data_IF_360160721997
#
_entry.id   IF_360160721997
#
_cell.length_a   1.000
_cell.length_b   1.000
_cell.length_c   1.000
_cell.angle_alpha   90.00
_cell.angle_beta   90.00
_cell.angle_gamma   90.00
#
_symmetry.space_group_name_H-M   'P 1'
#
loop_
_entity.id
_entity.type
_entity.pdbx_description
1 polymer ?
#
# COMPACT_ATOMS: atom_id res chain seq x y z
N UNK A 1 -19.28 -11.58 10.11
CA UNK A 1 -18.93 -10.48 9.69
C UNK A 1 -17.32 -10.85 9.84
N UNK A 2 -16.72 -9.80 8.83
CA UNK A 2 -15.39 -10.04 8.59
C UNK A 2 -14.47 -9.60 9.52
N UNK A 3 -13.52 -10.34 9.87
CA UNK A 3 -12.53 -10.52 10.79
C UNK A 3 -10.89 -10.87 10.60
N UNK A 4 -9.79 -9.22 10.55
CA UNK A 4 -8.84 -9.59 10.06
C UNK A 4 -7.63 -10.01 11.42
N UNK A 5 -7.37 -10.83 11.58
CA UNK A 5 -6.17 -11.54 12.34
C UNK A 5 -4.90 -10.96 11.76
N UNK A 6 -4.25 -10.19 13.10
CA UNK A 6 -3.08 -9.19 12.10
C UNK A 6 -2.01 -9.25 13.43
N UNK A 7 -1.11 -8.58 12.61
CA UNK A 7 -0.13 -7.41 13.69
C UNK A 7 0.21 -6.45 13.24
N UNK A 8 0.11 -5.26 14.21
CA UNK A 8 0.50 -3.91 13.60
C UNK A 8 1.84 -3.57 13.10
N UNK A 9 2.68 -4.36 13.10
CA UNK A 9 4.06 -4.02 12.78
C UNK A 9 4.20 -4.59 11.27
N UNK A 10 2.94 -5.73 10.32
CA UNK A 10 2.79 -5.89 9.66
C UNK A 10 2.39 -5.32 8.53
N UNK A 11 3.54 -4.92 7.16
CA UNK A 11 3.10 -4.20 6.43
C UNK A 11 1.47 -5.02 5.30
N UNK A 12 1.75 -6.11 5.38
CA UNK A 12 0.20 -6.91 4.67
C UNK A 12 -0.96 -7.00 5.26
N UNK A 13 -0.72 -6.75 6.84
CA UNK A 13 -1.63 -6.76 7.56
C UNK A 13 -2.29 -5.04 7.55
N UNK A 14 -1.42 -4.08 7.69
CA UNK A 14 -1.85 -2.67 7.80
C UNK A 14 -2.22 -2.72 5.77
N UNK A 15 -1.83 -2.89 4.80
CA UNK A 15 -2.34 -2.90 3.34
C UNK A 15 -3.58 -3.25 3.49
N UNK A 16 -4.43 -4.61 3.86
CA UNK A 16 -5.23 -5.33 4.25
C UNK A 16 -6.04 -4.52 4.91
N UNK A 17 -6.19 -3.63 5.56
CA UNK A 17 -6.66 -2.57 6.60
C UNK A 17 -7.18 -1.46 6.14
N UNK A 18 -6.34 -1.00 5.72
CA UNK A 18 -6.17 0.42 4.80
C UNK A 18 -7.54 -0.23 3.29
N UNK A 19 -7.17 -1.15 2.68
CA UNK A 19 -8.11 -1.61 1.24
C UNK A 19 -9.30 -1.70 2.16
N UNK A 20 -9.90 -2.47 3.18
CA UNK A 20 -10.92 -2.50 3.41
C UNK A 20 -12.03 -1.25 3.97
N UNK A 21 -11.18 -0.71 4.71
CA UNK A 21 -11.52 1.29 5.09
C UNK A 21 -11.59 1.58 3.74
N UNK A 22 -11.17 1.50 2.44
CA UNK A 22 -11.07 2.19 1.45
C UNK A 22 -12.60 1.68 0.72
N UNK A 23 -12.58 0.32 0.73
CA UNK A 23 -13.73 -0.05 0.21
C UNK A 23 -15.28 -0.01 1.16
N UNK A 24 -15.12 0.76 2.04
CA UNK A 24 -15.99 1.13 3.02
C UNK A 24 -16.60 -0.51 3.73
N UNK A 25 -15.95 -1.18 3.42
CA UNK A 25 -16.07 -2.65 4.58
C UNK A 25 -16.13 -2.82 5.71
N UNK A 26 -16.92 -2.86 6.22
CA UNK A 26 -16.95 -2.96 8.16
C UNK A 26 -16.08 -4.46 8.31
N UNK A 27 -15.13 -4.06 9.58
CA UNK A 27 -14.33 -5.65 9.70
C UNK A 27 -14.01 -5.49 11.45
N UNK A 28 -13.90 -6.11 12.01
CA UNK A 28 -13.14 -6.21 13.03
C UNK A 28 -11.46 -6.49 12.68
N UNK A 29 -10.49 -5.67 14.14
CA UNK A 29 -9.38 -6.11 13.96
C UNK A 29 -8.96 -6.58 15.02
N UNK A 30 -8.34 -7.81 14.95
CA UNK A 30 -7.55 -8.88 16.34
C UNK A 30 -6.31 -8.49 16.45
N UNK A 31 -5.49 -8.35 17.24
CA UNK A 31 -4.01 -8.10 17.12
C UNK A 31 -3.03 -9.55 18.21
N UNK A 32 -2.61 -9.84 16.68
CA UNK A 32 -2.28 -11.44 17.21
C UNK A 32 -1.02 -11.64 18.43
N UNK A 33 -0.57 -10.02 18.90
CA UNK A 33 0.26 -9.80 19.92
C UNK A 33 -0.03 -9.56 21.24
N UNK A 34 -1.59 -9.10 20.77
CA UNK A 34 -1.90 -8.40 22.06
C UNK A 34 -2.99 -9.70 22.67
N UNK A 35 -3.37 -10.29 21.61
CA UNK A 35 -4.44 -11.10 22.13
C UNK A 35 -4.74 -13.08 21.40
N UNK A 36 -4.31 -13.69 23.01
CA UNK A 36 -3.67 -14.96 22.35
C UNK A 36 -4.77 -15.98 21.85
N UNK A 37 -5.89 -15.94 22.39
CA UNK A 37 -7.37 -16.10 21.71
C UNK A 37 -7.67 -15.43 19.98
N UNK A 38 -7.09 -14.35 19.35
CA UNK A 38 -6.89 -13.99 18.22
C UNK A 38 -5.55 -15.32 17.33
N UNK A 39 -4.75 -15.43 18.33
CA UNK A 39 -3.59 -15.96 17.64
C UNK A 39 -3.89 -17.37 17.09
N UNK A 40 -4.50 -18.11 18.21
CA UNK A 40 -5.01 -19.30 18.59
C UNK A 40 -5.89 -20.05 17.04
N UNK A 41 -7.01 -18.39 16.77
CA UNK A 41 -8.00 -18.83 15.78
C UNK A 41 -7.22 -18.68 14.52
N UNK A 42 -6.58 -17.44 14.53
CA UNK A 42 -5.60 -17.44 13.23
C UNK A 42 -4.62 -18.34 13.23
N UNK A 43 -4.16 -19.54 13.87
CA UNK A 43 -3.73 -20.52 13.56
C UNK A 43 -4.80 -21.51 12.84
N UNK A 44 -5.43 -21.75 13.67
CA UNK A 44 -6.17 -23.03 13.13
C UNK A 44 -7.40 -22.70 11.57
N UNK A 45 -7.16 -21.18 11.70
CA UNK A 45 -7.89 -20.69 9.76
C UNK A 45 -6.69 -21.26 9.34
N UNK A 46 -5.25 -21.34 9.57
CA UNK A 46 -4.38 -21.43 8.67
C UNK A 46 -3.06 -22.41 8.85
N UNK A 47 -4.11 -23.77 9.17
CA UNK A 47 -3.04 -25.08 9.10
C UNK A 47 -2.38 -24.93 10.49
N UNK A 48 -2.30 -24.55 11.86
CA UNK A 48 -1.60 -24.21 12.85
C UNK A 48 -0.50 -23.13 12.60
N UNK A 49 -0.43 -22.91 11.28
CA UNK A 49 0.86 -21.74 10.89
C UNK A 49 0.17 -19.88 10.98
N UNK A 50 1.30 -19.51 11.77
CA UNK A 50 0.85 -18.24 12.12
C UNK A 50 1.54 -17.50 10.92
N UNK A 51 0.49 -16.84 10.06
CA UNK A 51 0.98 -15.57 9.34
C UNK A 51 -0.31 -14.62 9.48
N UNK A 52 0.04 -13.70 8.87
CA UNK A 52 -0.43 -12.38 8.89
C UNK A 52 -0.32 -11.66 7.96
N UNK A 53 -2.04 -10.78 7.16
CA UNK A 53 -3.23 -11.17 7.99
C UNK A 53 -3.41 -12.39 7.34
N UNK A 54 -4.35 -12.84 8.55
CA UNK A 54 -5.28 -14.20 8.04
C UNK A 54 -6.58 -13.11 7.94
N UNK A 55 -7.67 -13.47 7.14
CA UNK A 55 -8.65 -12.90 7.37
C UNK A 55 -9.86 -14.04 7.34
N UNK A 56 -10.74 -13.82 7.54
CA UNK A 56 -12.18 -14.73 7.58
C UNK A 56 -13.31 -13.36 7.26
N UNK A 57 -13.79 -14.10 6.63
CA UNK A 57 -14.81 -13.38 6.15
C UNK A 57 -15.83 -13.64 6.63
N UNK A 58 -16.35 -14.62 7.74
CA UNK A 58 -17.36 -14.73 8.45
C UNK A 58 -18.65 -15.65 8.07
N UNK A 59 -18.49 -15.99 6.81
CA UNK A 59 -19.68 -16.76 6.18
C UNK A 59 -18.94 -18.11 6.14
N UNK A 60 -18.25 -18.71 7.21
CA UNK A 60 -18.06 -20.66 7.26
C UNK A 60 -16.98 -20.97 6.30
N UNK A 61 -16.32 -19.85 5.24
CA UNK A 61 -15.85 -20.87 4.12
C UNK A 61 -14.39 -20.67 5.13
N UNK A 62 -13.99 -20.78 3.64
CA UNK A 62 -12.08 -20.63 3.63
C UNK A 62 -11.38 -19.13 4.14
N UNK A 63 -10.37 -19.00 5.34
CA UNK A 63 -10.23 -17.70 5.35
C UNK A 63 -9.15 -17.59 4.36
N UNK A 64 -8.48 -16.49 3.96
CA UNK A 64 -7.82 -15.49 3.33
C UNK A 64 -6.66 -15.28 3.90
N UNK A 65 -5.15 -16.07 3.40
CA UNK A 65 -3.49 -15.76 4.06
C UNK A 65 -3.09 -15.28 2.89
N UNK A 66 -2.37 -13.85 3.81
CA UNK A 66 -1.87 -12.97 2.99
C UNK A 66 -2.20 -12.33 2.02
N UNK A 67 -3.44 -12.74 1.67
CA UNK A 67 -4.14 -11.62 0.37
C UNK A 67 -3.60 -10.56 0.18
N UNK A 68 -3.61 -10.41 -1.51
CA UNK A 68 -3.21 -8.66 -1.50
C UNK A 68 -4.57 -8.02 -2.01
N UNK A 69 -4.35 -7.08 -2.64
CA UNK A 69 -5.91 -5.85 -2.49
C UNK A 69 -6.83 -6.81 -3.87
N UNK A 70 -6.42 -7.62 -4.60
CA UNK A 70 -7.10 -7.90 -5.88
C UNK A 70 -7.65 -9.11 -5.46
N UNK A 71 -7.07 -10.21 -4.83
CA UNK A 71 -7.83 -11.48 -4.32
C UNK A 71 -8.91 -11.16 -3.34
N UNK A 72 -8.17 -10.08 -2.10
CA UNK A 72 -9.16 -9.87 -1.05
C UNK A 72 -11.03 -8.92 -2.19
N UNK A 73 -10.66 -8.36 -2.58
CA UNK A 73 -11.93 -7.44 -3.51
C UNK A 73 -12.31 -8.69 -3.57
N UNK A 74 -11.78 -9.22 -4.60
CA UNK A 74 -12.38 -10.40 -5.64
C UNK A 74 -12.96 -11.13 -4.91
N UNK A 75 -12.75 -11.81 -3.91
CA UNK A 75 -13.33 -12.37 -2.49
C UNK A 75 -14.46 -11.51 -2.14
N UNK A 76 -14.45 -10.66 -1.63
CA UNK A 76 -15.61 -9.74 -1.22
C UNK A 76 -16.38 -9.78 -2.45
N UNK A 77 -16.39 -9.79 -3.38
CA UNK A 77 -17.79 -9.62 -4.85
C UNK A 77 -17.66 -10.95 -5.17
N UNK A 78 -17.47 -11.90 -5.11
CA UNK A 78 -17.70 -13.20 -5.30
C UNK A 78 -18.85 -13.93 -4.31
N UNK A 79 -18.31 -13.05 -2.77
CA UNK A 79 -19.62 -13.76 -1.52
C UNK A 79 -20.64 -12.59 -1.85
N UNK A 80 -20.93 -11.48 -2.43
CA UNK A 80 -21.75 -10.58 -2.83
C UNK A 80 -21.69 -9.64 -0.91
N UNK A 81 -20.74 -9.64 -0.99
CA UNK A 81 -20.38 -8.52 0.25
C UNK A 81 -19.94 -7.31 -0.27
N UNK A 82 -19.60 -7.08 -1.20
CA UNK A 82 -19.84 -6.27 -1.94
C UNK A 82 -20.08 -6.02 -3.53
N UNK A 83 -21.23 -4.99 -4.26
CA UNK A 83 -21.31 -5.33 -5.89
C UNK A 83 -19.62 -4.62 -6.37
N UNK A 84 -20.10 -5.66 -7.20
CA UNK A 84 -18.64 -5.37 -8.43
C UNK A 84 -18.51 -3.83 -9.14
N UNK A 85 -20.22 -3.30 -8.69
CA UNK A 85 -20.27 -1.53 -9.20
C UNK A 85 -19.73 -0.75 -8.27
N UNK A 86 -20.51 -0.87 -6.45
CA UNK A 86 -19.83 -0.58 -5.37
C UNK A 86 -17.77 -0.34 -5.51
N UNK A 87 -17.45 -1.78 -5.74
CA UNK A 87 -16.04 -2.26 -5.99
C UNK A 87 -15.31 -0.90 -7.10
N UNK A 88 -15.49 -0.97 -8.09
CA UNK A 88 -15.21 -0.27 -8.67
C UNK A 88 -14.97 1.34 -8.76
N UNK A 89 -16.42 2.17 -8.38
CA UNK A 89 -16.76 3.25 -7.59
C UNK A 89 -16.13 3.91 -6.62
N UNK A 90 -15.85 2.54 -5.90
CA UNK A 90 -15.04 3.16 -4.40
C UNK A 90 -13.48 2.69 -4.73
N UNK A 91 -12.49 2.23 -5.54
CA UNK A 91 -11.94 2.28 -6.49
C UNK A 91 -11.38 3.59 -7.67
N UNK A 92 -12.33 3.67 -7.79
CA UNK A 92 -12.25 4.93 -9.39
C UNK A 92 -12.08 6.24 -8.20
N UNK A 93 -12.94 6.55 -7.21
CA UNK A 93 -13.35 7.78 -6.51
C UNK A 93 -11.65 7.92 -5.75
N UNK A 94 -10.78 6.74 -5.65
CA UNK A 94 -9.55 7.22 -5.56
C UNK A 94 -8.52 7.50 -6.24
N UNK A 95 -8.28 7.31 -7.60
CA UNK A 95 -7.94 8.01 -8.50
C UNK A 95 -8.14 9.11 -9.01
N UNK A 96 -9.03 9.45 -8.11
CA UNK A 96 -9.33 10.93 -8.38
C UNK A 96 -8.30 11.99 -8.53
N UNK A 97 -7.24 11.55 -7.11
CA UNK A 97 -6.01 12.03 -6.89
C UNK A 97 -5.16 12.11 -7.70
N UNK A 98 -4.74 11.15 -8.45
CA UNK A 98 -4.44 10.65 -9.52
C UNK A 98 -4.27 11.50 -10.43
N UNK A 99 -5.50 11.12 -10.84
CA UNK A 99 -6.21 12.12 -12.08
C UNK A 99 -5.76 13.34 -12.58
N UNK A 100 -6.43 14.26 -11.02
CA UNK A 100 -5.93 15.73 -10.76
C UNK A 100 -4.55 15.81 -11.22
N UNK A 101 -3.92 15.04 -10.62
CA UNK A 101 -2.47 15.38 -10.59
C UNK A 101 -1.90 14.77 -12.01
N UNK A 102 -2.21 13.59 -12.73
CA UNK A 102 -2.00 14.08 -14.34
C UNK A 102 -2.32 14.92 -14.80
N UNK A 103 -3.87 15.60 -14.69
CA UNK A 103 -4.34 16.81 -15.57
C UNK A 103 -3.37 18.19 -15.02
N UNK A 104 -3.14 18.34 -14.19
CA UNK A 104 -1.79 19.30 -13.58
C UNK A 104 -0.82 18.82 -14.20
N UNK A 105 -0.02 17.93 -14.44
CA UNK A 105 1.19 17.82 -14.90
C UNK A 105 1.37 18.56 -16.73
N UNK A 106 0.44 17.56 -16.86
CA UNK A 106 -0.14 17.53 -18.30
C UNK A 106 -0.39 19.36 -18.64
N UNK A 107 -1.29 20.02 -18.27
CA UNK A 107 -1.53 21.10 -18.20
C UNK A 107 -0.41 21.85 -18.07
N UNK A 108 0.45 21.61 -16.79
CA UNK A 108 1.48 22.69 -16.64
C UNK A 108 2.69 22.68 -18.01
N UNK A 109 3.25 21.30 -18.42
CA UNK A 109 3.62 20.90 -19.42
C UNK A 109 3.26 21.45 -20.67
N UNK A 110 2.48 21.50 -20.58
CA UNK A 110 1.53 22.15 -22.16
C UNK A 110 1.72 23.92 -22.68
N UNK A 111 1.68 24.02 -20.99
CA UNK A 111 2.01 25.71 -20.89
C UNK A 111 3.49 25.95 -21.14
N UNK A 112 4.21 24.96 -20.86
CA UNK A 112 5.99 25.03 -20.89
C UNK A 112 6.30 24.89 -22.29
N UNK A 113 5.59 24.35 -23.30
CA UNK A 113 5.61 24.31 -24.25
C UNK A 113 5.16 25.22 -25.32
N UNK A 114 3.92 25.74 -24.91
CA UNK A 114 3.28 26.84 -25.59
C UNK A 114 3.95 28.09 -25.09
N UNK A 115 4.70 28.34 -24.27
CA UNK A 115 5.33 29.25 -24.04
C UNK A 115 6.51 29.57 -24.98
N UNK A 116 6.85 28.62 -25.93
CA UNK A 116 7.88 29.24 -27.11
C UNK A 116 6.80 30.12 -28.04
N UNK A 117 5.68 29.78 -28.27
CA UNK A 117 5.04 31.22 -28.75
C UNK A 117 4.73 32.24 -28.42
N UNK A 118 4.96 32.08 -26.96
CA UNK A 118 4.32 33.59 -26.60
C UNK A 118 5.49 34.84 -26.59
N UNK A 119 5.17 36.12 -26.40
CA UNK A 119 5.66 37.11 -26.84
C UNK A 119 7.24 37.60 -25.86
N UNK A 120 8.14 38.11 -26.45
CA UNK A 120 9.77 37.29 -26.17
C UNK A 120 9.16 38.32 -24.36
N UNK A 121 9.14 38.62 -24.20
CA UNK A 121 8.87 39.73 -22.86
C UNK A 121 7.95 38.76 -21.76
N UNK A 122 7.41 38.27 -22.06
CA UNK A 122 6.50 37.00 -21.58
C UNK A 122 6.22 35.69 -21.35
N UNK A 123 7.58 35.23 -22.35
CA UNK A 123 8.12 34.37 -22.52
C UNK A 123 8.40 33.43 -21.05
N UNK A 124 9.08 34.05 -20.30
CA UNK A 124 10.24 33.62 -18.94
C UNK A 124 9.09 33.20 -18.23
N UNK A 125 8.39 34.21 -18.01
CA UNK A 125 6.82 34.43 -16.97
C UNK A 125 6.18 33.09 -16.89
N UNK A 126 5.78 32.77 -18.23
CA UNK A 126 4.77 31.47 -18.75
C UNK A 126 5.31 30.13 -18.76
N UNK A 127 6.87 30.31 -19.20
CA UNK A 127 7.94 28.98 -18.77
C UNK A 127 7.57 28.25 -17.62
N UNK A 128 7.94 29.51 -16.57
CA UNK A 128 8.22 29.42 -15.24
C UNK A 128 6.80 28.94 -14.18
N UNK A 129 5.76 29.72 -15.04
CA UNK A 129 4.39 29.24 -14.51
C UNK A 129 4.46 27.91 -14.63
N UNK A 130 4.18 27.43 -16.06
CA UNK A 130 4.10 25.94 -16.63
C UNK A 130 5.26 25.31 -15.39
N UNK A 131 5.83 25.44 -15.71
CA UNK A 131 7.14 24.38 -14.97
C UNK A 131 6.55 24.38 -13.56
N UNK A 132 6.06 24.97 -12.68
CA UNK A 132 5.69 24.99 -11.11
C UNK A 132 4.40 24.58 -11.32
N UNK A 133 3.33 24.52 -11.89
CA UNK A 133 1.94 23.83 -12.43
C UNK A 133 2.27 22.47 -12.51
N UNK A 134 3.48 22.16 -13.19
CA UNK A 134 3.72 20.34 -13.72
C UNK A 134 4.24 19.69 -12.70
N UNK A 135 5.62 20.98 -12.11
CA UNK A 135 5.97 19.91 -10.47
C UNK A 135 5.25 20.22 -9.35
N UNK A 136 4.27 20.81 -9.52
CA UNK A 136 2.99 20.30 -8.45
C UNK A 136 2.21 19.34 -8.54
N UNK A 137 1.82 19.04 -9.68
CA UNK A 137 1.32 17.94 -10.27
C UNK A 137 2.10 16.08 -9.69
N UNK A 138 3.39 16.25 -9.46
CA UNK A 138 4.41 15.23 -9.57
C UNK A 138 4.62 15.07 -8.14
N UNK A 139 5.45 16.12 -7.04
CA UNK A 139 5.27 16.21 -6.27
C UNK A 139 4.56 15.46 -4.94
N UNK A 140 4.93 14.55 -4.63
CA UNK A 140 4.12 13.77 -3.62
C UNK A 140 3.24 12.48 -4.15
N UNK A 141 3.75 12.79 -5.31
CA UNK A 141 2.83 11.63 -6.50
C UNK A 141 3.23 9.63 -6.64
N UNK A 142 2.88 9.46 -5.12
CA UNK A 142 3.76 7.76 -5.75
C UNK A 142 3.75 6.94 -6.65
N UNK A 143 2.34 7.07 -7.96
CA UNK A 143 2.75 6.50 -9.22
C UNK A 143 3.73 7.79 -10.03
N UNK A 144 4.26 8.55 -9.81
CA UNK A 144 5.76 9.11 -10.55
C UNK A 144 6.89 8.85 -9.98
N UNK A 145 7.11 8.45 -8.72
CA UNK A 145 8.22 7.78 -8.13
C UNK A 145 8.50 6.05 -9.03
N UNK A 146 7.22 5.44 -8.66
CA UNK A 146 7.51 4.41 -9.41
C UNK A 146 7.62 4.08 -10.66
N UNK A 147 7.11 4.61 -11.10
CA UNK A 147 7.52 5.13 -12.70
C UNK A 147 9.28 5.77 -13.11
N UNK A 148 9.36 6.63 -12.06
CA UNK A 148 11.15 6.79 -12.41
C UNK A 148 11.89 5.95 -11.58
N UNK A 149 11.32 4.77 -11.24
CA UNK A 149 12.12 3.60 -10.43
C UNK A 149 12.42 3.94 -9.17
N UNK A 150 11.97 4.64 -8.72
CA UNK A 150 12.14 5.06 -6.94
C UNK A 150 10.69 4.57 -5.91
N UNK A 151 10.72 4.08 -4.68
CA UNK A 151 9.88 3.34 -3.81
C UNK A 151 10.50 4.56 -2.76
N UNK A 152 9.36 4.79 -2.01
CA UNK A 152 9.51 4.79 -0.72
C UNK A 152 9.30 3.36 0.45
N UNK A 153 9.15 2.29 0.22
CA UNK A 153 9.19 1.14 0.72
C UNK A 153 10.47 1.05 1.26
N UNK A 154 10.64 0.52 2.02
CA UNK A 154 12.20 0.61 3.11
C UNK A 154 12.72 1.91 3.52
N UNK A 155 11.53 2.93 3.86
CA UNK A 155 11.63 3.73 4.35
C UNK A 155 11.80 4.05 5.74
N UNK A 156 11.86 5.27 6.48
CA UNK A 156 12.26 5.41 8.07
C UNK A 156 11.11 4.89 8.97
N UNK A 157 9.94 4.72 8.23
CA UNK A 157 8.84 4.27 8.74
C UNK A 157 8.70 2.83 8.43
N UNK A 158 9.58 1.98 7.92
CA UNK A 158 9.73 0.41 8.11
C UNK A 158 10.87 -0.19 8.16
N UNK A 159 11.97 0.97 8.54
CA UNK A 159 13.49 0.66 9.48
C UNK A 159 13.33 1.61 10.58
N UNK A 160 13.15 1.62 11.09
CA UNK A 160 13.15 2.23 12.42
C UNK A 160 14.48 2.69 13.52
N UNK A 161 15.33 1.46 12.78
CA UNK A 161 16.49 1.49 13.58
C UNK A 161 17.63 2.28 12.28
N UNK A 162 17.28 2.39 11.12
CA UNK A 162 18.11 2.63 10.43
C UNK A 162 17.51 4.58 10.12
N UNK A 163 17.12 4.74 10.83
CA UNK A 163 16.40 6.37 10.80
C UNK A 163 17.13 7.52 10.86
N UNK A 164 18.46 7.00 10.85
CA UNK A 164 19.50 7.93 10.99
C UNK A 164 20.13 8.05 9.55
N UNK A 165 19.85 7.31 8.30
CA UNK A 165 20.31 7.07 6.98
C UNK A 165 19.87 8.29 6.12
N UNK A 166 20.92 9.26 5.81
CA UNK A 166 20.23 10.74 4.85
C UNK A 166 19.82 10.35 3.84
N UNK A 167 19.40 9.20 3.14
CA UNK A 167 18.60 9.09 2.04
C UNK A 167 17.70 7.39 2.04
N UNK A 168 16.47 7.99 1.62
CA UNK A 168 15.23 6.80 1.66
C UNK A 168 14.50 6.20 0.46
N UNK A 169 15.26 6.98 -0.69
CA UNK A 169 14.60 6.20 -2.08
C UNK A 169 15.44 5.31 -2.44
N UNK A 170 14.72 3.98 -2.61
CA UNK A 170 15.53 2.51 -3.44
C UNK A 170 15.32 2.62 -4.61
N UNK A 171 16.17 2.08 -5.23
CA UNK A 171 16.29 1.78 -7.02
C UNK A 171 15.58 0.82 -6.68
N UNK A 172 14.72 0.53 -7.99
CA UNK A 172 13.68 -0.78 -8.04
C UNK A 172 14.51 -2.09 -8.13
N UNK A 173 15.58 -2.00 -8.26
CA UNK A 173 16.32 -3.53 -8.78
C UNK A 173 17.30 -3.51 -7.00
N UNK A 174 16.48 -4.57 -6.76
CA UNK A 174 16.49 -5.58 -5.74
C UNK A 174 15.37 -5.39 -4.14
N UNK A 175 14.32 -5.47 -4.67
CA UNK A 175 13.55 -6.16 -3.59
C UNK A 175 13.48 -7.52 -4.14
N UNK A 176 14.62 -8.38 -3.27
CA UNK A 176 14.28 -9.68 -3.73
C UNK A 176 13.44 -9.87 -2.87
N UNK A 177 12.37 -10.80 -2.87
CA UNK A 177 11.18 -11.30 -1.91
C UNK A 177 12.33 -12.40 -1.29
N UNK A 178 11.87 -12.26 0.40
CA UNK A 178 12.76 -12.37 1.33
C UNK A 178 12.58 -14.27 1.12
N UNK A 179 13.70 -14.54 0.64
CA UNK A 179 14.14 -16.07 0.28
C UNK A 179 13.67 -16.94 1.66
N UNK A 180 13.28 -17.49 2.60
CA UNK A 180 12.63 -18.45 3.68
C UNK A 180 14.01 -19.45 3.42
N UNK A 181 15.26 -19.14 3.78
CA UNK A 181 15.63 -20.26 4.29
C UNK A 181 16.69 -19.98 5.14
N UNK A 182 17.03 -19.57 6.50
CA UNK A 182 17.84 -19.86 7.10
C UNK A 182 16.98 -20.90 8.90
N UNK A 183 17.60 -21.64 8.90
CA UNK A 183 17.42 -22.64 10.24
C UNK A 183 18.04 -21.40 10.87
N UNK A 184 16.60 -21.29 12.41
CA UNK A 184 16.83 -20.51 13.92
C UNK A 184 18.03 -21.60 14.54
N UNK A 185 19.16 -20.83 15.24
CA UNK A 185 19.86 -22.13 15.81
C UNK A 185 19.25 -21.81 17.59
N UNK A 186 19.10 -23.56 17.69
CA UNK A 186 18.25 -23.89 18.92
C UNK A 186 19.18 -23.14 20.32
N UNK A 187 18.55 -22.20 21.13
CA UNK A 187 19.03 -21.63 22.26
C UNK A 187 18.75 -22.61 23.31
N UNK A 188 19.73 -23.82 23.71
CA UNK A 188 19.80 -24.85 24.97
C UNK A 188 19.78 -23.84 26.43
N UNK A 189 19.00 -23.76 27.05
CA UNK A 189 19.40 -23.20 28.61
C UNK A 189 19.45 -24.17 29.71
N UNK A 190 20.73 -23.35 30.03
CA UNK A 190 21.48 -24.09 31.02
C UNK A 190 21.04 -23.86 32.44
N UNK A 191 20.22 -24.74 32.98
CA UNK A 191 19.80 -24.19 34.13
C UNK A 191 20.43 -24.85 35.66
N UNK A 192 20.99 -23.45 36.07
CA UNK A 192 21.87 -23.78 37.04
C UNK A 192 21.07 -23.63 38.89
#
# INVERSE_FOLDING_TARGET
MITVYGADWCEDTRRSLRHLRRLSVPYLYRNVDEDLDALEQAKALNSGRRRTPTIDLGLGGRALVEPDNDTLTGALVELEMLTDEDARERMALQNVGDFDRVLRTAAGMAIVLAGAAAPRRTRRAVRVLGALVAISGVIGWCPAYHGAGVTSLEGPGDRPDEAHRRGWLAPRRQVQPLSVTAPVPSVERSIG
#
